data_IF_150033519798
#
_entry.id   IF_150033519798
#
_cell.length_a   1.000
_cell.length_b   1.000
_cell.length_c   1.000
_cell.angle_alpha   90.00
_cell.angle_beta   90.00
_cell.angle_gamma   90.00
#
_symmetry.space_group_name_H-M   'P 1'
#
loop_
_entity.id
_entity.type
_entity.pdbx_description
1 polymer ?
#
# COMPACT_ATOMS: atom_id res chain seq x y z
N UNK A 1 16.16 -5.50 -3.47
CA UNK A 1 17.42 -4.68 -2.56
C UNK A 1 17.77 -3.25 -3.39
N UNK A 2 17.70 -3.46 -4.65
CA UNK A 2 18.64 -1.99 -5.65
C UNK A 2 17.06 -1.28 -5.60
N UNK A 3 16.06 -1.53 -5.42
CA UNK A 3 14.41 -0.75 -5.58
C UNK A 3 14.86 0.21 -4.33
N UNK A 4 14.73 -0.44 -2.90
CA UNK A 4 14.42 0.47 -1.78
C UNK A 4 15.78 1.12 -1.31
N UNK A 5 16.98 1.19 -1.64
CA UNK A 5 18.22 1.81 -1.79
C UNK A 5 18.43 3.07 -2.61
N UNK A 6 17.32 2.82 -4.05
CA UNK A 6 17.84 4.10 -4.70
C UNK A 6 16.60 4.68 -4.70
N UNK A 7 15.16 4.16 -3.98
CA UNK A 7 13.95 5.09 -3.90
C UNK A 7 13.78 5.55 -2.59
N UNK A 8 14.28 4.73 -1.34
CA UNK A 8 14.36 5.72 -0.03
C UNK A 8 14.58 6.80 0.31
N UNK A 9 15.44 7.48 -0.49
CA UNK A 9 16.02 8.92 0.08
C UNK A 9 14.40 9.73 -0.46
N UNK A 10 13.87 9.56 -1.50
CA UNK A 10 13.04 10.30 -2.43
C UNK A 10 11.58 10.32 -1.27
N UNK A 11 11.45 9.16 -0.48
CA UNK A 11 10.11 8.59 0.46
C UNK A 11 10.76 9.39 1.94
N UNK A 12 11.94 9.86 1.94
CA UNK A 12 12.48 10.65 3.61
C UNK A 12 11.90 12.06 3.15
N UNK A 13 12.47 12.20 1.69
CA UNK A 13 12.07 14.14 0.87
C UNK A 13 10.74 14.05 1.35
N UNK A 14 9.99 13.28 1.22
CA UNK A 14 8.04 13.45 0.72
C UNK A 14 7.42 13.42 1.80
N UNK A 15 8.19 12.31 3.10
CA UNK A 15 7.21 12.25 4.25
C UNK A 15 8.13 13.85 5.48
N UNK A 16 9.23 14.35 4.75
CA UNK A 16 9.81 15.44 5.20
C UNK A 16 8.38 16.97 4.89
N UNK A 17 8.41 16.80 3.81
CA UNK A 17 7.45 17.82 3.23
C UNK A 17 5.73 17.97 3.55
N UNK A 18 5.26 16.64 3.73
CA UNK A 18 3.88 16.55 4.45
C UNK A 18 3.61 17.49 5.63
N UNK A 19 4.79 17.32 6.86
CA UNK A 19 4.96 18.13 8.11
C UNK A 19 5.72 19.49 7.48
N UNK A 20 6.10 19.74 6.60
CA UNK A 20 6.57 21.52 6.05
C UNK A 20 5.54 21.98 5.52
N UNK A 21 5.78 23.37 5.30
CA UNK A 21 5.60 24.64 5.04
C UNK A 21 6.71 25.39 3.40
N UNK A 22 6.44 25.55 2.55
CA UNK A 22 7.45 25.39 1.54
C UNK A 22 6.82 27.11 1.17
N UNK A 23 7.89 28.25 1.15
CA UNK A 23 7.95 29.22 1.05
C UNK A 23 8.27 30.62 -0.23
N UNK A 24 7.88 30.22 -1.40
CA UNK A 24 8.24 31.07 -2.48
C UNK A 24 7.87 32.15 -2.59
N UNK A 25 8.79 32.82 -3.67
CA UNK A 25 8.67 34.64 -3.75
C UNK A 25 8.13 34.21 -5.33
N UNK A 26 7.07 34.58 -5.54
CA UNK A 26 6.10 34.59 -7.24
C UNK A 26 5.90 36.09 -7.48
N UNK A 27 6.19 36.46 -8.58
CA UNK A 27 5.95 37.74 -9.35
C UNK A 27 6.54 38.90 -7.96
N UNK A 28 7.22 38.93 -7.26
CA UNK A 28 7.70 39.56 -5.85
C UNK A 28 6.88 39.71 -4.88
N UNK A 29 5.75 38.17 -4.66
CA UNK A 29 5.46 38.43 -3.59
C UNK A 29 5.48 36.52 -2.86
N UNK A 30 5.98 36.39 -1.49
CA UNK A 30 6.33 35.88 -0.81
C UNK A 30 4.95 35.10 -0.54
N UNK A 31 4.49 33.28 -1.10
CA UNK A 31 3.57 32.40 -0.83
C UNK A 31 3.85 31.54 -0.17
N UNK A 32 2.90 30.81 0.48
CA UNK A 32 3.29 29.66 1.78
C UNK A 32 2.49 28.53 0.71
N UNK A 33 3.42 27.35 0.60
CA UNK A 33 2.43 26.38 0.12
C UNK A 33 2.37 25.04 1.09
N UNK A 34 1.19 24.01 0.70
CA UNK A 34 1.29 22.82 1.28
C UNK A 34 1.60 21.92 0.51
N UNK A 35 1.88 20.44 0.54
CA UNK A 35 1.81 19.53 -0.67
C UNK A 35 0.66 18.16 0.12
N UNK A 36 0.24 17.91 -1.13
CA UNK A 36 -0.47 16.06 -0.57
C UNK A 36 -0.22 15.21 -1.69
N UNK A 37 0.28 14.53 -1.20
CA UNK A 37 0.85 13.51 -2.32
C UNK A 37 -0.02 12.12 -2.43
N UNK A 38 -0.44 11.90 -3.13
CA UNK A 38 -1.61 10.91 -3.66
C UNK A 38 -0.69 10.05 -4.69
N UNK A 39 -0.09 8.96 -4.00
CA UNK A 39 0.70 7.70 -4.93
C UNK A 39 -0.25 6.54 -5.50
N UNK A 40 -0.97 7.38 -6.66
CA UNK A 40 -1.95 6.59 -7.63
C UNK A 40 -1.64 5.76 -9.06
N UNK A 41 -0.33 6.14 -9.18
CA UNK A 41 -0.08 5.60 -10.54
C UNK A 41 0.95 4.27 -10.55
N UNK A 42 0.41 3.48 -9.98
CA UNK A 42 0.71 2.11 -10.06
C UNK A 42 -0.28 1.23 -10.35
N UNK A 43 0.65 -0.01 -10.77
CA UNK A 43 0.28 -1.42 -11.82
C UNK A 43 -0.51 -2.27 -10.06
N UNK A 44 -1.14 -3.03 -10.18
CA UNK A 44 -1.39 -3.93 -8.94
C UNK A 44 -0.34 -4.33 -8.29
N UNK A 45 0.69 -4.76 -9.23
CA UNK A 45 1.84 -5.68 -9.00
C UNK A 45 2.96 -5.00 -7.69
N UNK A 46 3.07 -3.63 -8.42
CA UNK A 46 4.23 -2.86 -7.79
C UNK A 46 3.55 -2.60 -6.41
N UNK A 47 2.16 -2.20 -6.63
CA UNK A 47 1.51 -1.89 -5.10
C UNK A 47 1.83 -3.38 -4.21
N UNK A 48 1.72 -4.06 -4.30
CA UNK A 48 1.53 -5.27 -4.08
C UNK A 48 2.76 -5.53 -3.00
N UNK A 49 4.13 -5.25 -3.74
CA UNK A 49 5.81 -5.19 -3.54
C UNK A 49 5.59 -3.98 -2.42
N UNK A 50 5.47 -2.89 -2.74
CA UNK A 50 6.11 -1.69 -1.98
C UNK A 50 5.46 -1.57 -0.77
N UNK A 51 4.11 -2.38 -0.65
CA UNK A 51 2.77 -2.23 0.68
C UNK A 51 2.89 -3.81 1.13
N UNK A 52 4.28 -4.73 0.58
CA UNK A 52 4.36 -5.65 1.62
C UNK A 52 3.32 -7.34 1.70
N UNK A 53 2.47 -7.08 0.34
CA UNK A 53 1.76 -7.56 0.32
C UNK A 53 1.85 -8.79 -0.55
N UNK A 54 1.82 -10.46 -0.71
CA UNK A 54 1.80 -11.31 -1.51
C UNK A 54 1.71 -10.67 -2.81
N UNK A 55 1.94 -11.76 -3.48
CA UNK A 55 2.05 -11.36 -5.08
C UNK A 55 0.43 -11.80 -5.63
N UNK A 56 0.03 -11.49 -6.43
CA UNK A 56 -1.58 -11.20 -7.73
C UNK A 56 -1.95 -12.82 -7.37
N UNK A 57 -1.22 -14.19 -7.80
CA UNK A 57 -1.55 -15.33 -7.22
C UNK A 57 -2.10 -15.84 -5.84
N UNK A 58 -1.93 -14.26 -4.70
CA UNK A 58 -2.25 -15.24 -3.55
C UNK A 58 -4.18 -15.29 -3.51
N UNK A 59 -4.78 -16.08 -2.32
CA UNK A 59 -5.68 -16.00 -1.75
C UNK A 59 -6.10 -14.52 -1.23
N UNK A 60 -5.34 -13.89 -0.87
CA UNK A 60 -5.65 -12.41 -0.82
C UNK A 60 -5.98 -11.39 -1.93
N UNK A 61 -6.88 -11.33 -2.20
CA UNK A 61 -6.62 -11.01 -3.60
C UNK A 61 -6.90 -9.19 -3.85
N UNK A 62 -7.43 -9.21 -3.00
CA UNK A 62 -7.45 -7.44 -2.64
C UNK A 62 -6.56 -6.70 -2.31
N UNK A 63 -5.73 -4.93 -2.86
CA UNK A 63 -5.39 -4.50 -2.54
C UNK A 63 -5.62 -3.62 -1.30
N UNK A 64 -7.01 -3.47 -0.92
CA UNK A 64 -7.67 -2.60 -0.88
C UNK A 64 -8.79 -3.04 0.50
N UNK A 65 -9.12 -4.43 0.61
CA UNK A 65 -9.11 -5.15 1.36
C UNK A 65 -9.32 -6.31 2.15
N UNK A 66 -9.74 -7.13 2.83
CA UNK A 66 -9.01 -8.64 3.56
C UNK A 66 -9.76 -9.52 2.60
N UNK A 67 -10.71 -9.94 2.16
CA UNK A 67 -11.61 -10.71 1.27
C UNK A 67 -10.61 -12.03 0.62
N UNK A 68 -11.04 -12.92 0.83
CA UNK A 68 -10.24 -14.35 -0.01
C UNK A 68 -11.11 -14.06 -1.23
N UNK A 69 -10.07 -14.73 -2.28
CA UNK A 69 -10.71 -15.35 -3.37
C UNK A 69 -11.91 -16.03 -2.90
N UNK A 70 -11.97 -17.02 -2.33
CA UNK A 70 -13.34 -17.54 -1.96
C UNK A 70 -14.11 -16.75 -1.63
N UNK A 71 -14.26 -15.80 -0.42
CA UNK A 71 -15.12 -14.76 -0.12
C UNK A 71 -15.81 -13.67 -1.27
N UNK A 72 -14.71 -13.85 -2.01
CA UNK A 72 -14.95 -12.76 -3.19
C UNK A 72 -16.01 -13.00 -4.18
N UNK A 73 -16.12 -14.29 -4.58
CA UNK A 73 -16.22 -15.47 -5.37
C UNK A 73 -18.03 -15.88 -4.68
N UNK A 74 -18.08 -15.56 -3.31
CA UNK A 74 -19.00 -15.66 -3.00
C UNK A 74 -20.09 -13.95 -2.58
N UNK A 75 -19.80 -13.36 -2.30
CA UNK A 75 -20.21 -11.63 -2.34
C UNK A 75 -19.58 -11.07 -3.00
N UNK A 76 -19.86 -11.11 -3.83
CA UNK A 76 -19.16 -9.97 -4.99
C UNK A 76 -19.29 -8.62 -5.05
N UNK A 77 -20.29 -8.12 -4.06
CA UNK A 77 -20.25 -6.60 -4.22
C UNK A 77 -20.65 -6.14 -2.73
N UNK A 78 -20.22 -6.71 -1.41
CA UNK A 78 -20.49 -6.21 -0.61
C UNK A 78 -19.10 -6.05 0.42
N UNK A 79 -18.56 -5.45 -0.22
CA UNK A 79 -16.70 -5.18 0.48
C UNK A 79 -16.52 -3.79 1.11
N UNK A 80 -15.60 -3.47 2.18
CA UNK A 80 -15.53 -1.90 2.30
C UNK A 80 -13.37 -2.24 2.13
N UNK A 81 -13.18 -1.16 2.00
CA UNK A 81 -11.75 -0.44 2.07
C UNK A 81 -11.35 -0.30 3.32
N UNK A 82 -10.57 -1.03 4.11
CA UNK A 82 -10.14 -1.86 5.17
C UNK A 82 -8.38 -1.40 5.27
N UNK A 83 -7.92 -1.58 4.35
CA UNK A 83 -6.35 -1.57 3.97
C UNK A 83 -6.31 -0.29 4.11
N UNK A 84 -4.74 -0.13 4.63
CA UNK A 84 -3.91 1.16 4.59
C UNK A 84 -2.45 1.04 4.82
N UNK A 85 -1.62 1.85 4.57
CA UNK A 85 -0.13 1.69 4.66
C UNK A 85 0.04 1.59 6.14
N UNK A 86 -0.31 2.39 6.92
CA UNK A 86 -0.59 2.51 9.03
C UNK A 86 -0.71 0.89 8.83
N UNK A 87 -1.56 0.07 8.51
CA UNK A 87 -1.92 -1.02 9.07
C UNK A 87 -1.50 -1.80 8.43
N UNK A 88 -1.08 -2.38 7.38
CA UNK A 88 0.19 -2.71 6.69
C UNK A 88 1.39 -2.66 7.79
N UNK A 89 2.01 -1.71 7.88
CA UNK A 89 3.03 -1.60 9.27
C UNK A 89 3.02 -2.26 9.87
N UNK A 90 1.79 -2.00 10.77
CA UNK A 90 1.73 -2.73 12.24
C UNK A 90 1.13 -4.16 11.99
N UNK A 91 0.39 -4.98 10.71
CA UNK A 91 0.46 -6.52 10.33
C UNK A 91 1.64 -6.97 10.32
N UNK A 92 2.76 -6.34 9.65
CA UNK A 92 4.42 -6.62 9.74
C UNK A 92 5.05 -7.05 10.83
N UNK A 93 4.69 -6.19 11.83
CA UNK A 93 5.59 -5.99 13.00
C UNK A 93 4.79 -7.58 13.62
N UNK A 94 3.27 -7.78 13.68
CA UNK A 94 2.85 -8.65 14.52
C UNK A 94 3.10 -10.39 13.48
N UNK A 95 3.80 -10.26 11.77
CA UNK A 95 4.26 -11.19 11.29
C UNK A 95 5.39 -11.31 11.77
N UNK A 96 6.58 -10.71 12.02
CA UNK A 96 7.99 -10.21 12.13
C UNK A 96 8.31 -10.79 13.62
N UNK A 97 6.67 -10.07 14.83
CA UNK A 97 7.26 -10.97 16.18
C UNK A 97 6.36 -12.15 16.70
N UNK A 98 5.45 -12.43 15.88
CA UNK A 98 4.32 -13.71 16.53
C UNK A 98 4.26 -13.31 17.68
N UNK A 99 3.59 -12.46 18.41
CA UNK A 99 3.11 -12.51 19.73
C UNK A 99 2.56 -13.50 20.17
N UNK A 100 1.75 -14.15 19.45
CA UNK A 100 0.71 -15.25 20.08
C UNK A 100 1.34 -16.85 19.96
N UNK A 101 2.58 -16.32 18.93
CA UNK A 101 2.90 -18.14 18.99
C UNK A 101 2.44 -18.89 18.21
N UNK A 102 1.97 -18.86 16.98
CA UNK A 102 0.85 -18.88 16.10
C UNK A 102 2.08 -19.95 14.95
N UNK A 103 1.32 -20.93 14.43
CA UNK A 103 1.93 -21.81 12.87
C UNK A 103 1.73 -20.61 12.03
N UNK A 104 2.64 -20.78 10.94
CA UNK A 104 2.63 -20.13 9.39
C UNK A 104 1.52 -19.77 9.20
N UNK A 105 0.43 -20.84 9.12
CA UNK A 105 -0.47 -20.48 8.44
C UNK A 105 -1.90 -19.57 9.11
N UNK A 106 -1.33 -20.11 10.69
CA UNK A 106 -2.54 -19.39 11.23
C UNK A 106 -2.25 -17.65 11.70
N UNK A 107 -0.89 -17.02 11.89
CA UNK A 107 -0.22 -16.15 11.12
C UNK A 107 -0.55 -15.37 10.16
N UNK A 108 -0.53 -16.06 9.03
CA UNK A 108 -0.22 -16.15 7.46
C UNK A 108 -2.15 -14.79 7.83
N UNK A 109 -3.29 -15.70 8.11
CA UNK A 109 -4.62 -15.28 8.18
C UNK A 109 -4.54 -14.34 9.46
N UNK A 110 -3.79 -13.73 10.05
CA UNK A 110 -3.85 -13.03 11.41
C UNK A 110 -3.71 -12.00 10.21
N UNK A 111 -2.82 -11.77 9.72
CA UNK A 111 -2.21 -10.82 9.09
C UNK A 111 -2.72 -10.31 7.85
N UNK A 112 -2.98 -11.11 7.41
CA UNK A 112 -3.86 -11.18 5.94
C UNK A 112 -2.88 -11.44 4.53
N UNK A 113 -2.40 -11.91 4.98
CA UNK A 113 -0.78 -11.93 3.81
C UNK A 113 0.14 -10.82 3.72
N UNK A 114 0.15 -10.04 4.74
CA UNK A 114 1.26 -9.04 5.09
C UNK A 114 2.43 -9.92 5.56
N UNK A 115 3.48 -10.28 4.85
CA UNK A 115 4.43 -10.96 5.06
C UNK A 115 6.19 -10.05 4.55
N UNK A 116 6.12 -8.93 3.88
CA UNK A 116 7.00 -8.12 4.19
C UNK A 116 6.77 -6.70 4.47
N UNK A 117 7.52 -5.64 5.08
CA UNK A 117 7.89 -4.51 5.54
C UNK A 117 7.65 -3.38 4.02
N UNK A 118 6.17 -2.89 4.20
CA UNK A 118 6.08 -1.58 3.36
C UNK A 118 6.97 -0.70 3.32
N UNK A 119 6.95 0.11 2.42
CA UNK A 119 7.99 1.10 2.11
C UNK A 119 7.67 2.54 1.51
N UNK A 120 6.63 2.27 0.73
CA UNK A 120 6.17 3.43 0.14
C UNK A 120 4.58 3.53 0.27
N UNK A 121 4.00 4.35 0.84
CA UNK A 121 2.74 5.00 1.27
C UNK A 121 2.01 4.88 -0.01
N UNK A 122 0.71 4.02 -0.35
CA UNK A 122 0.14 4.15 -2.00
C UNK A 122 -1.41 4.95 -1.36
N UNK A 123 -2.07 4.98 -1.90
CA UNK A 123 -3.59 5.41 -1.99
C UNK A 123 -4.30 4.57 -1.96
N UNK A 124 -5.36 3.29 -1.27
CA UNK A 124 -5.99 2.80 -2.05
C UNK A 124 -7.19 2.81 -3.35
N UNK A 125 -6.92 2.24 -4.52
CA UNK A 125 -7.50 2.79 -5.19
C UNK A 125 -7.43 1.66 -6.81
N UNK A 126 -7.80 2.21 -7.46
CA UNK A 126 -7.72 0.91 -8.79
C UNK A 126 -7.23 1.93 -9.56
N UNK A 127 -6.02 1.17 -10.38
CA UNK A 127 -5.45 1.76 -11.74
C UNK A 127 -6.23 1.54 -13.13
N UNK A 128 -7.07 2.11 -13.69
CA UNK A 128 -8.21 2.42 -14.73
C UNK A 128 -7.34 1.59 -16.05
N UNK A 129 -5.95 1.86 -16.02
CA UNK A 129 -5.21 1.24 -17.74
C UNK A 129 -5.32 0.18 -17.18
N UNK A 130 -4.65 -0.55 -16.32
CA UNK A 130 -4.42 -1.91 -16.24
C UNK A 130 -5.69 -2.33 -15.66
N UNK A 131 -7.10 -2.18 -15.21
CA UNK A 131 -8.36 -2.83 -14.87
C UNK A 131 -9.02 -2.82 -16.55
N UNK A 132 -9.19 -2.24 -17.15
CA UNK A 132 -9.30 -2.01 -18.34
C UNK A 132 -8.50 -3.10 -19.63
N UNK A 133 -7.33 -3.28 -19.82
CA UNK A 133 -6.77 -4.34 -20.24
C UNK A 133 -7.07 -5.83 -19.38
N UNK A 134 -6.98 -5.85 -17.92
CA UNK A 134 -7.09 -7.13 -17.36
C UNK A 134 -8.51 -7.85 -17.49
N UNK A 135 -9.68 -6.63 -17.71
CA UNK A 135 -11.13 -6.70 -17.95
C UNK A 135 -11.15 -7.29 -19.63
N UNK A 136 -10.55 -6.87 -20.70
CA UNK A 136 -10.41 -7.11 -21.75
C UNK A 136 -10.08 -9.08 -22.35
N UNK A 137 -8.77 -9.01 -21.80
CA UNK A 137 -8.48 -10.30 -21.41
C UNK A 137 -9.30 -11.76 -21.35
#
# INVERSE_FOLDING_TARGET
ETLTAILSPLIAEREAMKSSELMLEMGGIARTFKFIFRGTGYDEKLVREVEGLEASGSVYICTLCDATRLEASQNLVFHSITRSHAENLQRYEVWRSNPYHESVEELRDRVKGVSAKPFIETVPSIDALHCDIGNAA
#
